data_IF_524069107479
#
_entry.id   IF_524069107479
#
_cell.length_a   1.000
_cell.length_b   1.000
_cell.length_c   1.000
_cell.angle_alpha   90.00
_cell.angle_beta   90.00
_cell.angle_gamma   90.00
#
_symmetry.space_group_name_H-M   'P 1'
#
loop_
_entity.id
_entity.type
_entity.pdbx_description
1 polymer ?
#
# COMPACT_ATOMS: atom_id res chain seq x y z
N UNK A 1 -59.59 27.41 -8.04
CA UNK A 1 -59.02 28.01 -6.28
C UNK A 1 -57.44 27.13 -6.56
N UNK A 2 -56.40 27.57 -6.77
CA UNK A 2 -55.35 26.26 -6.85
C UNK A 2 -54.14 27.05 -6.31
N UNK A 3 -53.68 27.19 -5.27
CA UNK A 3 -52.22 27.85 -4.51
C UNK A 3 -51.72 26.35 -3.64
N UNK A 4 -50.51 26.02 -4.73
CA UNK A 4 -49.89 24.89 -4.01
C UNK A 4 -49.05 25.48 -2.68
N UNK A 5 -48.96 25.11 -1.55
CA UNK A 5 -47.91 25.60 -0.26
C UNK A 5 -46.32 24.39 -1.03
N UNK A 6 -45.90 25.39 -1.76
CA UNK A 6 -44.14 24.60 -1.93
C UNK A 6 -43.61 25.01 0.11
N UNK A 7 -42.90 24.88 0.53
CA UNK A 7 -42.16 24.80 1.99
C UNK A 7 -41.08 24.42 1.55
N UNK A 8 -40.05 25.68 1.57
CA UNK A 8 -38.86 25.50 0.94
C UNK A 8 -38.31 25.09 2.49
N UNK A 9 -37.46 24.36 2.90
CA UNK A 9 -36.61 23.80 3.85
C UNK A 9 -35.56 24.45 3.89
N UNK A 10 -35.49 25.70 4.51
CA UNK A 10 -34.34 25.91 4.71
C UNK A 10 -33.03 24.91 5.32
N UNK A 11 -32.44 24.08 4.54
CA UNK A 11 -31.66 23.13 5.16
C UNK A 11 -30.25 23.88 5.00
N UNK A 12 -29.48 24.15 6.01
CA UNK A 12 -28.34 24.75 6.71
C UNK A 12 -26.91 24.18 5.56
N UNK A 13 -26.55 25.19 4.61
CA UNK A 13 -25.44 24.79 3.94
C UNK A 13 -24.45 24.26 4.39
N UNK A 14 -23.97 23.12 3.88
CA UNK A 14 -22.88 22.43 4.76
C UNK A 14 -21.78 23.37 4.78
N UNK A 15 -20.80 22.92 6.15
CA UNK A 15 -19.88 23.72 6.44
C UNK A 15 -18.77 23.74 5.58
N UNK A 16 -18.51 24.71 4.38
CA UNK A 16 -17.45 24.54 3.51
C UNK A 16 -16.06 25.40 4.61
N UNK A 17 -15.70 24.10 3.84
CA UNK A 17 -13.53 23.88 4.11
C UNK A 17 -13.36 24.69 3.28
N UNK A 18 -12.56 25.76 3.40
CA UNK A 18 -11.37 26.94 2.96
C UNK A 18 -10.07 26.31 3.00
N UNK A 19 -9.14 25.65 2.73
CA UNK A 19 -7.92 25.77 2.52
C UNK A 19 -7.51 27.08 2.38
N UNK A 20 -6.61 27.28 3.24
CA UNK A 20 -5.84 28.71 3.04
C UNK A 20 -4.76 28.95 4.33
N UNK A 21 -3.24 27.59 3.55
CA UNK A 21 -2.04 28.07 4.10
C UNK A 21 -1.96 27.05 5.23
N UNK A 22 -1.39 27.79 6.25
CA UNK A 22 -1.46 26.87 7.97
C UNK A 22 -2.68 26.67 8.59
N UNK A 23 -3.76 26.75 8.01
CA UNK A 23 -5.07 26.68 8.72
C UNK A 23 -6.42 25.98 8.08
N UNK A 24 -6.49 25.34 8.00
CA UNK A 24 -8.10 25.07 7.81
C UNK A 24 -9.01 25.63 7.93
N UNK A 25 -9.66 26.94 7.75
CA UNK A 25 -10.71 27.65 8.19
C UNK A 25 -12.02 26.51 8.05
N UNK A 26 -12.47 26.48 9.32
CA UNK A 26 -13.91 26.47 9.00
C UNK A 26 -15.27 27.04 9.39
N UNK A 27 -16.12 27.70 8.37
CA UNK A 27 -16.52 28.44 8.07
C UNK A 27 -17.86 27.83 8.07
N UNK A 28 -18.84 28.07 9.25
CA UNK A 28 -20.62 27.51 9.40
C UNK A 28 -21.05 28.95 8.93
N UNK A 29 -22.18 28.97 8.21
CA UNK A 29 -22.69 29.71 7.47
C UNK A 29 -23.99 30.12 8.83
N UNK A 30 -23.77 30.03 9.63
CA UNK A 30 -25.37 30.35 10.52
C UNK A 30 -25.20 31.97 11.18
N UNK A 31 -25.90 32.48 11.01
CA UNK A 31 -25.40 34.08 11.66
C UNK A 31 -25.37 33.93 13.12
N UNK A 32 -23.48 34.73 13.19
CA UNK A 32 -22.60 34.32 14.39
C UNK A 32 -21.68 33.33 14.53
N UNK A 33 -21.89 32.57 13.12
CA UNK A 33 -21.03 31.73 12.30
C UNK A 33 -19.60 32.57 13.20
N UNK A 34 -18.38 30.94 13.73
CA UNK A 34 -17.20 31.68 14.47
C UNK A 34 -15.97 30.85 12.96
N UNK A 35 -15.07 31.59 12.83
CA UNK A 35 -14.12 30.93 11.99
C UNK A 35 -13.32 29.92 13.15
N UNK A 36 -13.26 28.95 12.71
CA UNK A 36 -12.49 28.10 13.47
C UNK A 36 -10.94 27.82 12.60
N UNK A 37 -9.86 28.65 12.91
CA UNK A 37 -8.46 28.14 12.35
C UNK A 37 -8.14 26.93 13.09
N UNK A 38 -8.25 25.62 12.13
CA UNK A 38 -7.60 24.55 12.99
C UNK A 38 -6.09 24.76 12.03
N UNK A 39 -5.20 25.07 12.85
CA UNK A 39 -3.48 24.62 12.77
C UNK A 39 -3.34 23.01 11.88
N UNK A 40 -2.74 23.12 11.30
CA UNK A 40 -2.50 21.99 10.50
C UNK A 40 -1.31 21.35 11.25
N UNK A 41 -1.06 20.32 12.41
CA UNK A 41 -0.18 19.80 13.59
C UNK A 41 0.91 20.36 12.15
N UNK A 42 2.23 20.49 13.42
CA UNK A 42 3.62 21.16 13.34
C UNK A 42 3.82 19.31 13.00
N UNK A 43 5.00 19.62 11.44
CA UNK A 43 5.67 18.66 11.05
C UNK A 43 6.95 18.72 11.72
N UNK A 44 7.47 17.58 12.76
CA UNK A 44 8.44 17.16 13.00
C UNK A 44 9.66 16.93 12.12
N UNK A 45 10.57 17.17 12.55
CA UNK A 45 12.46 17.07 11.40
C UNK A 45 13.06 16.93 12.51
N UNK A 46 14.24 15.54 12.06
CA UNK A 46 15.40 15.21 12.50
C UNK A 46 16.34 16.40 13.02
N UNK A 47 17.48 16.27 13.01
CA UNK A 47 18.72 17.20 13.63
C UNK A 47 19.33 17.92 11.71
N UNK A 48 18.93 16.77 10.65
CA UNK A 48 19.39 17.04 9.50
C UNK A 48 17.96 17.85 8.29
N UNK A 49 16.92 18.31 9.13
CA UNK A 49 15.67 18.93 8.42
C UNK A 49 14.73 17.79 7.29
N UNK A 50 15.24 16.35 7.55
CA UNK A 50 14.35 15.78 7.02
C UNK A 50 12.75 15.08 8.23
N UNK A 51 11.98 15.24 7.62
CA UNK A 51 10.75 15.16 8.32
C UNK A 51 10.49 13.90 9.08
N UNK A 52 9.59 13.75 9.57
CA UNK A 52 9.15 12.38 10.09
C UNK A 52 8.09 12.35 9.72
N UNK A 53 7.34 10.89 9.61
CA UNK A 53 5.98 10.22 8.77
C UNK A 53 4.89 10.88 9.17
N UNK A 54 3.79 11.42 8.59
CA UNK A 54 3.19 12.43 9.16
C UNK A 54 1.94 11.77 10.11
N UNK A 55 1.87 12.44 10.93
CA UNK A 55 0.49 11.72 11.94
C UNK A 55 -0.81 11.97 11.80
N UNK A 56 -0.86 12.92 11.06
CA UNK A 56 -2.53 12.97 10.09
C UNK A 56 -2.39 12.70 8.34
N UNK A 57 -3.23 12.76 7.86
CA UNK A 57 -3.12 12.27 6.76
C UNK A 57 -3.23 13.49 5.61
N UNK A 58 -2.08 12.90 4.84
CA UNK A 58 -1.37 14.32 4.10
C UNK A 58 -1.70 13.62 2.66
N UNK A 59 -1.64 14.46 1.51
CA UNK A 59 -2.04 14.08 0.17
C UNK A 59 -0.70 13.86 -0.79
N UNK A 60 -0.80 12.74 -1.22
CA UNK A 60 0.30 12.32 -2.01
C UNK A 60 0.24 12.36 -3.61
N UNK A 61 0.94 12.88 -4.43
CA UNK A 61 0.10 13.27 -5.90
C UNK A 61 1.22 12.38 -6.41
N UNK A 62 1.22 11.18 -7.23
CA UNK A 62 2.03 9.77 -7.36
C UNK A 62 1.92 10.49 -9.22
N UNK A 63 1.02 11.36 -9.76
CA UNK A 63 2.21 11.93 -11.23
C UNK A 63 3.16 12.59 -11.00
N UNK A 64 2.99 13.90 -10.04
CA UNK A 64 4.21 14.64 -9.93
C UNK A 64 5.72 14.19 -9.09
N UNK A 65 5.05 12.66 -8.32
CA UNK A 65 6.05 11.95 -7.34
C UNK A 65 6.19 13.58 -5.89
N UNK A 66 5.33 13.94 -5.55
CA UNK A 66 5.18 14.82 -4.56
C UNK A 66 4.25 14.53 -3.08
N UNK A 67 4.75 14.62 -1.94
CA UNK A 67 4.22 14.67 -0.53
C UNK A 67 3.90 15.85 -0.31
N UNK A 68 2.12 16.41 -0.30
CA UNK A 68 2.08 17.13 0.60
C UNK A 68 1.96 18.11 1.82
N UNK A 69 3.08 17.93 3.15
CA UNK A 69 3.26 18.09 4.30
C UNK A 69 2.66 19.31 4.44
N UNK A 70 1.40 19.70 5.07
CA UNK A 70 0.73 20.88 5.07
C UNK A 70 1.00 21.86 3.95
N UNK A 71 1.78 22.77 4.34
CA UNK A 71 2.02 23.92 3.21
C UNK A 71 3.58 23.57 2.52
N UNK A 72 4.19 22.83 2.97
CA UNK A 72 5.84 22.17 2.12
C UNK A 72 4.95 20.81 1.22
N UNK A 73 5.79 20.75 0.23
CA UNK A 73 6.03 19.85 -0.53
C UNK A 73 7.57 18.76 -0.73
N UNK A 74 7.23 17.65 -0.36
CA UNK A 74 8.75 16.99 -0.51
C UNK A 74 8.36 16.31 -1.80
N UNK A 75 9.61 16.22 -2.68
CA UNK A 75 9.84 15.58 -3.90
C UNK A 75 10.16 14.41 -3.62
N UNK A 76 9.66 13.47 -4.03
CA UNK A 76 10.77 11.66 -4.65
C UNK A 76 11.42 11.99 -4.93
N UNK A 77 12.97 11.75 -5.03
CA UNK A 77 14.22 11.96 -5.95
C UNK A 77 13.89 11.27 -7.26
N UNK A 78 13.24 9.66 -7.06
CA UNK A 78 13.16 9.01 -8.08
C UNK A 78 11.93 8.39 -8.29
N UNK A 79 11.61 7.72 -9.73
CA UNK A 79 10.73 6.97 -10.30
C UNK A 79 11.42 5.55 -9.93
N UNK A 80 10.97 4.48 -9.07
CA UNK A 80 11.43 2.96 -9.31
C UNK A 80 10.68 2.21 -10.86
N UNK A 81 11.39 2.06 -11.65
CA UNK A 81 10.90 1.80 -12.91
C UNK A 81 11.39 0.42 -12.69
N UNK A 82 10.28 -0.78 -12.73
CA UNK A 82 10.30 -2.22 -13.28
C UNK A 82 11.35 -1.97 -14.27
N UNK A 83 12.78 -3.16 -13.77
CA UNK A 83 13.51 -3.26 -15.24
C UNK A 83 12.66 -4.51 -15.94
N UNK A 84 13.23 -4.48 -17.36
CA UNK A 84 12.85 -6.06 -18.14
C UNK A 84 13.58 -7.29 -17.79
N UNK A 85 14.24 -7.30 -17.56
CA UNK A 85 15.13 -8.16 -16.73
C UNK A 85 15.10 -8.29 -15.25
N UNK A 86 15.49 -9.63 -14.85
CA UNK A 86 15.29 -10.04 -12.88
C UNK A 86 16.57 -9.68 -12.67
N UNK A 87 16.19 -8.86 -11.30
CA UNK A 87 17.34 -8.84 -10.62
C UNK A 87 17.56 -9.89 -9.33
N UNK A 88 18.68 -9.92 -9.03
CA UNK A 88 18.65 -10.99 -7.64
C UNK A 88 18.33 -10.58 -7.03
N UNK A 89 17.74 -9.60 -6.72
CA UNK A 89 16.33 -9.60 -5.45
C UNK A 89 15.36 -9.79 -5.40
N UNK A 90 14.47 -10.13 -6.91
CA UNK A 90 13.21 -10.75 -6.99
C UNK A 90 13.34 -12.33 -7.13
N UNK A 91 14.98 -13.09 -6.95
CA UNK A 91 14.74 -14.46 -7.23
C UNK A 91 13.76 -15.15 -6.09
N UNK A 92 14.48 -14.61 -4.61
CA UNK A 92 13.47 -15.43 -3.81
C UNK A 92 11.63 -15.85 -3.98
N UNK A 93 11.01 -14.66 -3.99
CA UNK A 93 9.89 -14.29 -4.42
C UNK A 93 8.98 -14.91 -5.84
N UNK A 94 10.00 -14.87 -6.37
CA UNK A 94 10.09 -15.16 -7.51
C UNK A 94 10.25 -16.64 -8.12
N UNK A 95 10.96 -17.57 -7.24
CA UNK A 95 11.03 -18.91 -6.94
C UNK A 95 9.86 -19.50 -6.41
N UNK A 96 9.60 -18.64 -5.41
CA UNK A 96 8.31 -19.56 -4.79
C UNK A 96 6.89 -19.50 -5.43
N UNK A 97 6.96 -18.36 -6.19
CA UNK A 97 5.76 -18.22 -7.40
C UNK A 97 6.36 -19.19 -8.67
N UNK A 98 7.30 -19.79 -9.06
CA UNK A 98 7.72 -20.96 -9.75
C UNK A 98 7.32 -22.24 -9.18
N UNK A 99 7.71 -22.30 -8.00
CA UNK A 99 6.70 -23.28 -6.80
C UNK A 99 5.27 -23.62 -6.90
N UNK A 100 4.62 -22.59 -7.31
CA UNK A 100 3.12 -22.90 -6.43
C UNK A 100 2.87 -22.80 -8.22
N UNK A 101 3.36 -22.51 -9.13
CA UNK A 101 3.37 -22.69 -10.77
C UNK A 101 3.67 -24.59 -10.75
N UNK A 102 4.47 -24.88 -10.37
CA UNK A 102 5.25 -26.19 -10.40
C UNK A 102 3.90 -27.46 -9.75
N UNK A 103 3.41 -27.19 -8.53
CA UNK A 103 2.45 -27.87 -8.29
C UNK A 103 0.94 -27.76 -8.81
N UNK A 104 0.66 -26.54 -9.26
CA UNK A 104 -0.41 -26.37 -9.84
C UNK A 104 -0.48 -27.15 -11.02
N UNK A 105 1.06 -27.23 -11.77
CA UNK A 105 0.41 -28.07 -13.21
C UNK A 105 0.97 -29.91 -12.82
N UNK A 106 1.07 -30.10 -11.37
CA UNK A 106 1.35 -31.42 -11.29
C UNK A 106 2.94 -31.92 -11.29
N UNK A 107 3.74 -30.86 -11.49
CA UNK A 107 5.28 -31.45 -11.34
C UNK A 107 5.74 -30.76 -9.93
N UNK A 108 7.08 -31.75 -9.91
CA UNK A 108 7.97 -31.25 -8.63
C UNK A 108 8.74 -29.96 -8.67
N UNK A 109 8.69 -29.55 -7.29
CA UNK A 109 9.53 -28.16 -7.19
C UNK A 109 10.61 -27.92 -7.77
N UNK A 110 11.26 -27.09 -8.20
CA UNK A 110 12.06 -26.73 -9.72
C UNK A 110 11.82 -27.16 -10.95
N UNK A 111 10.87 -27.41 -11.22
CA UNK A 111 10.49 -28.15 -12.62
C UNK A 111 9.81 -26.74 -13.68
N UNK A 112 9.74 -25.94 -12.87
CA UNK A 112 9.35 -24.70 -13.13
C UNK A 112 10.30 -23.62 -12.72
N UNK A 113 10.72 -23.02 -14.08
CA UNK A 113 12.06 -21.90 -13.59
C UNK A 113 11.85 -20.65 -13.88
N UNK A 114 12.10 -19.17 -13.51
CA UNK A 114 11.72 -18.32 -14.19
C UNK A 114 11.83 -17.61 -16.05
N UNK A 115 12.82 -18.49 -16.18
CA UNK A 115 13.00 -18.62 -18.00
C UNK A 115 11.89 -19.57 -18.36
N UNK A 116 11.60 -20.43 -18.16
CA UNK A 116 9.73 -20.92 -18.49
C UNK A 116 8.96 -20.31 -18.31
N UNK A 117 8.34 -19.29 -17.78
CA UNK A 117 7.18 -18.47 -17.76
C UNK A 117 6.50 -17.85 -18.82
N UNK A 118 7.59 -17.66 -19.33
CA UNK A 118 6.86 -17.30 -20.92
C UNK A 118 6.11 -19.00 -22.07
N UNK A 119 6.68 -19.87 -21.63
CA UNK A 119 5.65 -21.18 -22.12
C UNK A 119 4.75 -21.50 -21.51
N UNK A 120 4.19 -20.85 -20.21
CA UNK A 120 3.62 -21.44 -19.42
C UNK A 120 2.22 -21.17 -20.04
N UNK A 121 0.92 -21.74 -19.66
CA UNK A 121 -0.46 -20.68 -19.97
C UNK A 121 -0.67 -19.38 -19.69
N UNK A 122 -1.38 -18.87 -20.59
CA UNK A 122 -1.50 -17.37 -20.74
C UNK A 122 -1.67 -16.74 -19.64
N UNK A 123 -2.94 -17.58 -18.80
CA UNK A 123 -3.45 -17.10 -17.33
C UNK A 123 -2.35 -16.99 -16.28
N UNK A 124 -1.46 -18.29 -16.28
CA UNK A 124 0.09 -18.23 -15.43
C UNK A 124 0.91 -17.04 -15.69
N UNK A 125 0.97 -16.89 -17.10
CA UNK A 125 1.71 -15.73 -17.62
C UNK A 125 1.26 -14.26 -17.13
N UNK A 126 0.11 -14.05 -17.20
CA UNK A 126 -0.76 -12.76 -16.96
C UNK A 126 -0.85 -12.54 -15.05
N UNK A 127 -0.89 -13.90 -14.09
CA UNK A 127 -0.78 -13.90 -12.94
C UNK A 127 0.52 -13.83 -12.37
N UNK A 128 1.59 -14.23 -12.88
CA UNK A 128 2.93 -14.01 -12.76
C UNK A 128 3.47 -12.29 -13.27
N UNK A 129 3.08 -11.68 -14.08
CA UNK A 129 3.24 -10.26 -14.23
C UNK A 129 2.73 -9.37 -13.64
N UNK A 130 1.48 -9.23 -13.00
CA UNK A 130 0.76 -8.85 -11.98
C UNK A 130 1.43 -9.52 -11.02
N UNK A 131 1.80 -9.97 -10.47
CA UNK A 131 2.87 -10.64 -8.86
C UNK A 131 4.00 -9.50 -9.35
N UNK A 132 4.75 -9.85 -10.12
CA UNK A 132 6.09 -8.60 -10.16
C UNK A 132 5.68 -7.44 -10.10
N UNK A 133 4.46 -7.28 -10.65
CA UNK A 133 3.83 -5.44 -10.92
C UNK A 133 3.28 -5.07 -9.76
N UNK A 134 3.49 -6.31 -8.85
CA UNK A 134 2.87 -5.81 -7.30
C UNK A 134 4.03 -5.87 -6.33
N UNK A 135 4.88 -6.69 -6.18
CA UNK A 135 6.31 -6.72 -5.90
C UNK A 135 7.13 -5.00 -5.73
N UNK A 136 6.70 -4.78 -7.11
CA UNK A 136 7.88 -3.46 -7.40
C UNK A 136 6.64 -1.77 -7.09
N UNK A 137 5.58 -2.43 -6.91
CA UNK A 137 4.60 -1.27 -6.37
C UNK A 137 4.95 -1.01 -4.43
N UNK A 138 5.26 -2.26 -3.77
CA UNK A 138 5.67 -2.05 -2.50
C UNK A 138 7.40 -2.13 -2.47
N UNK A 139 7.78 -2.08 -3.09
CA UNK A 139 9.11 -1.60 -3.00
C UNK A 139 9.83 0.15 -3.67
N UNK A 140 8.44 0.45 -4.51
CA UNK A 140 8.34 1.84 -4.79
C UNK A 140 8.26 2.42 -3.08
N UNK A 141 7.12 1.85 -2.76
CA UNK A 141 6.59 2.99 -1.06
C UNK A 141 7.72 2.42 -0.12
N UNK A 142 8.24 1.63 -0.59
CA UNK A 142 9.87 1.01 0.92
C UNK A 142 10.96 2.52 0.44
N UNK A 143 11.27 2.51 -0.75
CA UNK A 143 11.59 3.46 -1.24
C UNK A 143 11.49 5.05 -1.09
N UNK A 144 9.75 5.78 -1.01
CA UNK A 144 9.72 6.27 -0.89
C UNK A 144 9.59 6.79 0.95
N UNK A 145 9.14 5.92 1.33
CA UNK A 145 9.50 5.87 2.75
C UNK A 145 10.93 6.35 3.55
N UNK A 146 11.84 5.55 2.89
CA UNK A 146 13.03 5.77 3.24
C UNK A 146 14.27 6.67 2.95
N UNK A 147 13.57 7.68 1.37
CA UNK A 147 14.41 8.60 0.94
C UNK A 147 13.38 9.90 1.54
N UNK A 148 12.35 9.96 1.96
CA UNK A 148 11.34 11.32 2.47
C UNK A 148 11.49 11.32 3.66
N UNK A 149 11.10 10.22 4.57
CA UNK A 149 10.79 10.21 5.85
C UNK A 149 12.17 9.97 7.11
N UNK A 150 12.79 10.74 7.95
CA UNK A 150 13.94 10.40 8.44
C UNK A 150 13.87 9.19 9.93
N UNK A 151 12.49 8.42 10.42
CA UNK A 151 11.86 7.38 10.66
C UNK A 151 11.13 6.57 9.38
N UNK A 152 11.84 6.44 8.14
CA UNK A 152 11.11 5.83 7.10
C UNK A 152 11.30 4.19 7.27
N UNK A 153 12.55 3.88 7.19
CA UNK A 153 12.78 2.21 7.37
C UNK A 153 11.97 1.48 8.62
N UNK A 154 11.94 2.17 9.52
CA UNK A 154 11.24 1.60 11.10
C UNK A 154 9.59 1.80 10.49
N UNK A 155 8.85 2.72 9.59
CA UNK A 155 7.75 2.90 9.61
C UNK A 155 7.25 1.46 8.33
N UNK A 156 8.32 1.18 7.71
CA UNK A 156 8.03 0.40 6.67
C UNK A 156 8.12 -0.77 7.25
N UNK A 157 8.82 -1.14 7.93
CA UNK A 157 9.39 -2.59 9.25
C UNK A 157 7.95 -2.69 9.89
N UNK A 158 7.27 -1.45 10.60
CA UNK A 158 6.18 -1.59 11.01
C UNK A 158 4.88 -1.49 10.17
N UNK A 159 4.83 -1.79 9.30
CA UNK A 159 4.00 -1.75 8.00
C UNK A 159 3.71 -3.26 7.64
N UNK A 160 5.20 -3.78 7.24
CA UNK A 160 5.17 -5.12 6.81
C UNK A 160 4.94 -6.41 8.03
N UNK A 161 5.36 -5.60 9.45
CA UNK A 161 5.01 -6.52 10.84
C UNK A 161 3.09 -6.52 10.75
N UNK A 162 2.97 -5.70 10.50
CA UNK A 162 1.29 -5.04 10.81
C UNK A 162 0.40 -6.18 9.28
N UNK A 163 0.97 -6.07 8.14
CA UNK A 163 0.58 -6.86 6.91
C UNK A 163 0.54 -8.55 7.64
N UNK A 164 1.98 -8.73 7.96
CA UNK A 164 2.46 -10.27 8.26
C UNK A 164 1.31 -10.78 9.55
N UNK A 165 1.01 -10.00 10.56
CA UNK A 165 0.15 -10.49 11.65
C UNK A 165 -1.56 -10.46 10.92
N UNK A 166 -1.58 -9.77 10.20
CA UNK A 166 -2.97 -9.89 9.79
C UNK A 166 -3.14 -10.81 8.63
N UNK A 167 -2.35 -11.60 7.68
CA UNK A 167 -2.30 -12.55 7.05
C UNK A 167 -1.84 -14.06 7.64
N UNK A 168 -1.11 -13.90 8.68
CA UNK A 168 -0.47 -15.09 9.74
C UNK A 168 -1.89 -16.62 9.36
N UNK A 169 -2.52 -16.27 10.25
CA UNK A 169 -4.12 -17.15 10.43
C UNK A 169 -4.03 -17.64 9.29
N UNK A 170 -4.39 -17.10 7.87
CA UNK A 170 -4.89 -16.89 6.50
C UNK A 170 -3.75 -17.94 5.81
N UNK A 171 -2.32 -17.69 6.07
CA UNK A 171 -0.87 -18.46 5.73
C UNK A 171 -1.22 -20.04 6.45
N UNK A 172 -0.86 -19.75 7.60
CA UNK A 172 -1.19 -21.18 8.23
C UNK A 172 -2.24 -22.01 8.07
N UNK A 173 -3.12 -21.34 7.21
CA UNK A 173 -4.36 -22.32 7.10
C UNK A 173 -4.21 -23.80 6.42
N UNK A 174 -4.60 -24.34 7.39
CA UNK A 174 -4.12 -26.25 6.64
C UNK A 174 -5.41 -26.64 4.90
N UNK A 175 -6.50 -25.81 5.30
CA UNK A 175 -7.69 -25.88 4.43
C UNK A 175 -7.43 -25.79 3.03
N UNK A 176 -6.36 -25.15 2.68
CA UNK A 176 -5.73 -24.75 1.80
C UNK A 176 -5.41 -25.93 0.94
N UNK A 177 -6.15 -26.40 -0.08
CA UNK A 177 -5.54 -27.47 -1.06
C UNK A 177 -4.29 -27.65 -1.87
N UNK A 178 -3.73 -26.12 -2.10
CA UNK A 178 -2.59 -26.17 -3.12
C UNK A 178 -2.05 -24.69 -2.39
N UNK A 179 -0.48 -24.55 -2.52
CA UNK A 179 0.33 -23.33 -2.57
C UNK A 179 -0.31 -22.41 -3.51
N UNK A 180 -0.67 -22.36 -4.61
CA UNK A 180 -1.49 -21.81 -5.24
C UNK A 180 -3.28 -20.87 -4.61
N UNK A 181 -3.88 -21.71 -3.79
CA UNK A 181 -4.96 -21.67 -3.34
C UNK A 181 -4.68 -20.29 -2.02
N UNK A 182 -3.35 -20.93 -1.03
CA UNK A 182 -2.65 -20.23 0.09
C UNK A 182 -2.87 -18.99 -0.87
N UNK A 183 -1.89 -18.79 -1.66
CA UNK A 183 -0.89 -17.61 -2.54
C UNK A 183 -2.15 -16.25 -2.61
N UNK A 184 -3.51 -17.18 -3.15
CA UNK A 184 -4.30 -16.63 -3.40
C UNK A 184 -5.28 -15.42 -2.34
N UNK A 185 -5.34 -16.65 -1.46
CA UNK A 185 -6.09 -16.28 -0.03
C UNK A 185 -5.28 -15.09 0.45
N UNK A 186 -4.04 -15.52 0.93
CA UNK A 186 -3.26 -14.63 1.71
C UNK A 186 -3.61 -13.07 0.69
N UNK A 187 -3.03 -13.28 -0.34
CA UNK A 187 -3.25 -11.83 -1.17
C UNK A 187 -4.70 -11.12 -1.46
N UNK A 188 -5.50 -11.97 -1.71
CA UNK A 188 -7.08 -11.47 -1.36
C UNK A 188 -7.11 -10.85 0.14
N UNK A 189 -6.89 -11.63 1.67
CA UNK A 189 -6.93 -11.25 2.73
C UNK A 189 -6.06 -9.81 3.07
N UNK A 190 -4.92 -9.88 2.31
CA UNK A 190 -4.12 -8.40 2.68
C UNK A 190 -4.76 -7.48 2.15
N UNK A 191 -5.87 -7.50 1.24
CA UNK A 191 -6.11 -6.54 0.27
C UNK A 191 -7.77 -5.88 0.97
N UNK A 192 -8.18 -6.62 2.21
CA UNK A 192 -8.97 -6.38 2.89
C UNK A 192 -8.86 -6.08 4.57
N UNK A 193 -7.33 -6.09 4.99
CA UNK A 193 -7.28 -6.06 5.82
C UNK A 193 -6.44 -4.04 6.15
N UNK A 194 -7.16 -3.91 7.97
CA UNK A 194 -6.29 -2.67 7.32
C UNK A 194 -5.11 -2.15 8.44
N UNK A 195 -4.46 -1.89 7.97
CA UNK A 195 -2.72 -1.58 7.97
C UNK A 195 -2.67 -0.52 9.27
N UNK A 196 -2.86 -0.63 9.92
CA UNK A 196 -2.84 0.71 11.25
C UNK A 196 -1.44 0.81 11.91
N UNK A 197 -0.76 -0.04 12.59
CA UNK A 197 0.73 0.27 12.68
C UNK A 197 1.73 1.52 12.21
N UNK A 198 1.85 1.53 11.21
CA UNK A 198 2.72 2.08 10.31
C UNK A 198 1.69 3.16 9.83
N UNK A 199 2.55 4.84 10.69
CA UNK A 199 2.44 6.52 9.81
C UNK A 199 2.61 6.42 8.42
N UNK A 200 3.54 5.57 7.54
CA UNK A 200 3.12 5.76 5.98
C UNK A 200 1.69 5.13 6.00
N UNK A 201 0.51 4.89 6.64
CA UNK A 201 -1.17 4.95 5.89
C UNK A 201 -1.58 6.28 6.18
N UNK A 202 -0.67 7.14 6.52
CA UNK A 202 -1.07 8.63 6.64
C UNK A 202 -0.91 9.53 5.55
N UNK A 203 0.08 8.75 4.44
CA UNK A 203 0.18 9.23 3.01
C UNK A 203 -0.68 8.70 2.29
N UNK A 204 -1.83 9.47 2.17
CA UNK A 204 -3.06 9.18 1.44
C UNK A 204 -2.66 8.74 0.12
N UNK A 205 -2.66 7.83 -0.60
CA UNK A 205 -2.64 7.24 -1.94
C UNK A 205 -1.12 6.72 -2.24
N UNK A 206 -0.48 6.33 -1.37
CA UNK A 206 1.14 5.86 -1.22
C UNK A 206 0.98 4.17 -1.06
N UNK A 207 0.04 4.02 -0.02
CA UNK A 207 -0.31 2.35 0.17
C UNK A 207 -1.57 2.27 -0.36
N UNK A 208 -1.56 1.55 -1.85
CA UNK A 208 -3.47 0.48 -2.42
C UNK A 208 -3.04 -1.00 -2.07
N UNK A 209 -3.96 -1.61 -3.18
CA UNK A 209 -4.14 -2.82 -3.40
C UNK A 209 -2.90 -3.67 -3.83
N UNK A 210 -2.69 -2.90 -4.56
CA UNK A 210 -0.56 -3.76 -5.05
C UNK A 210 0.12 -3.81 -4.72
N UNK A 211 0.42 -2.46 -3.91
CA UNK A 211 1.65 -2.52 -2.36
C UNK A 211 1.23 -3.28 -1.85
N UNK A 212 -0.14 -3.62 -1.08
CA UNK A 212 -0.56 -4.83 0.18
C UNK A 212 -0.42 -6.16 -0.50
N UNK A 213 -0.26 -6.46 -1.20
CA UNK A 213 0.22 -7.32 -2.37
C UNK A 213 1.65 -8.08 -2.38
N UNK A 214 2.31 -6.51 -2.82
CA UNK A 214 3.51 -6.58 -3.09
C UNK A 214 4.38 -6.88 -1.63
N UNK A 215 4.18 -6.56 -0.38
CA UNK A 215 4.00 -6.50 0.94
C UNK A 215 4.63 -8.16 1.01
N UNK A 216 3.62 -8.70 0.56
CA UNK A 216 3.36 -10.16 0.74
C UNK A 216 4.66 -10.89 0.18
N UNK A 217 5.05 -10.45 -1.31
CA UNK A 217 6.32 -10.62 -2.14
C UNK A 217 7.37 -10.42 -0.94
N UNK A 218 7.59 -9.28 -0.66
CA UNK A 218 9.05 -8.62 0.17
C UNK A 218 9.41 -9.78 1.25
N UNK A 219 7.87 -9.93 1.83
CA UNK A 219 8.00 -10.92 3.42
C UNK A 219 8.46 -12.45 2.70
N UNK A 220 8.47 -12.71 1.85
CA UNK A 220 9.21 -13.97 1.10
C UNK A 220 10.50 -13.83 1.04
N UNK A 221 11.08 -12.41 0.31
CA UNK A 221 12.39 -12.00 0.15
C UNK A 221 13.05 -11.91 1.58
N UNK A 222 12.27 -11.33 2.50
CA UNK A 222 12.97 -11.67 4.18
C UNK A 222 12.67 -12.93 4.78
N UNK A 223 12.54 -13.94 4.46
CA UNK A 223 11.92 -14.97 4.67
C UNK A 223 10.88 -15.06 5.99
N UNK A 224 10.51 -13.85 6.09
CA UNK A 224 8.93 -14.09 6.84
C UNK A 224 8.12 -15.48 6.50
N UNK A 225 7.48 -15.86 5.31
CA UNK A 225 7.02 -16.33 4.36
C UNK A 225 8.08 -17.45 3.60
N UNK A 226 8.31 -18.39 4.40
CA UNK A 226 9.13 -19.27 3.64
C UNK A 226 8.85 -20.22 2.49
N UNK A 227 7.59 -20.69 2.15
CA UNK A 227 7.13 -21.14 1.29
C UNK A 227 5.60 -21.10 1.33
N UNK A 228 5.12 -21.09 -0.07
CA UNK A 228 3.68 -20.93 -0.33
C UNK A 228 3.37 -22.30 -0.97
N UNK A 229 4.00 -23.06 -0.99
CA UNK A 229 3.62 -25.16 -0.76
C UNK A 229 3.98 -25.57 0.83
N UNK A 230 5.14 -25.66 1.08
CA UNK A 230 5.48 -26.26 2.18
C UNK A 230 5.74 -25.43 3.10
N UNK A 231 4.48 -25.27 3.98
CA UNK A 231 4.80 -24.43 5.29
C UNK A 231 5.54 -24.99 6.42
N UNK A 232 5.61 -25.80 6.26
CA UNK A 232 6.31 -27.08 7.71
C UNK A 232 7.78 -26.72 7.85
N UNK A 233 8.20 -26.19 6.78
CA UNK A 233 9.56 -26.37 6.69
C UNK A 233 10.54 -25.18 7.26
#
# INVERSE_FOLDING_TARGET
>A
MNKNNNSIINSPAPPSIQQTGQNNVNVTNLPGGNVNLVQNSPIEYDENGVPYTPVNHVRFDSQNSIIYLGNEQVSIPVELVQPGLLNPEELPYVNALCDVYAEKLGKAAGDITPDMIPTLSKNLQRHYSSQRKAYYQAEYVKHVARETFADGDSQFTALKEDAYAGIEDTYYDEDHATGYDRLKAVLDRITTISLTKSALINVVGLIGNLEKKGICHILVNDEKIKSWVDIDE
#
